data_IF_790203489991
#
_entry.id   IF_790203489991
#
_cell.length_a   1.000
_cell.length_b   1.000
_cell.length_c   1.000
_cell.angle_alpha   90.00
_cell.angle_beta   90.00
_cell.angle_gamma   90.00
#
_symmetry.space_group_name_H-M   'P 1'
#
loop_
_entity.id
_entity.type
_entity.pdbx_description
1 polymer ?
#
# COMPACT_ATOMS: atom_id res chain seq x y z
N UNK A 1 -4.67 -14.14 -8.95
CA UNK A 1 -4.45 -13.61 -9.94
C UNK A 1 -3.30 -14.23 -10.93
N UNK A 2 -3.19 -14.77 -11.59
CA UNK A 2 -1.48 -15.52 -12.24
C UNK A 2 -0.73 -14.45 -12.36
N UNK A 3 0.24 -14.64 -13.20
CA UNK A 3 1.71 -13.71 -13.48
C UNK A 3 1.57 -14.28 -15.00
N UNK A 4 1.89 -13.25 -15.78
CA UNK A 4 2.06 -13.65 -17.39
C UNK A 4 3.26 -13.52 -17.05
N UNK A 5 4.13 -14.23 -17.67
CA UNK A 5 5.66 -14.30 -18.64
C UNK A 5 5.59 -14.14 -20.07
N UNK A 6 6.37 -14.05 -20.68
CA UNK A 6 6.60 -13.54 -21.86
C UNK A 6 7.55 -13.84 -22.61
N UNK A 7 7.56 -14.49 -23.95
CA UNK A 7 8.44 -14.93 -25.20
C UNK A 7 9.64 -14.38 -24.94
N UNK A 8 11.02 -14.71 -24.91
CA UNK A 8 12.46 -13.93 -25.01
C UNK A 8 12.47 -13.65 -26.22
N UNK A 9 12.03 -12.61 -26.75
CA UNK A 9 11.72 -12.44 -28.25
C UNK A 9 12.86 -11.21 -28.45
N UNK A 10 13.69 -10.52 -27.33
CA UNK A 10 14.19 -9.31 -26.77
C UNK A 10 15.05 -9.11 -24.96
N UNK A 11 16.05 -8.95 -25.46
CA UNK A 11 16.56 -8.62 -23.92
C UNK A 11 15.33 -8.00 -22.68
N UNK A 12 14.68 -7.06 -23.09
CA UNK A 12 13.76 -6.43 -21.78
C UNK A 12 12.85 -7.51 -22.04
N UNK A 13 12.43 -8.69 -22.70
CA UNK A 13 11.12 -9.54 -22.31
C UNK A 13 11.73 -10.80 -22.03
N UNK A 14 12.66 -11.18 -21.95
CA UNK A 14 13.75 -12.07 -21.54
C UNK A 14 13.05 -12.94 -20.02
N UNK A 15 13.27 -11.79 -19.36
CA UNK A 15 12.83 -11.94 -17.50
C UNK A 15 11.60 -11.10 -17.11
N UNK A 16 10.66 -10.49 -18.70
CA UNK A 16 9.42 -9.69 -18.34
C UNK A 16 8.90 -10.73 -17.38
N UNK A 17 8.12 -10.56 -16.01
CA UNK A 17 7.15 -10.81 -15.71
C UNK A 17 5.98 -10.39 -14.76
N UNK A 18 4.95 -10.06 -15.70
CA UNK A 18 3.80 -9.00 -14.99
C UNK A 18 3.05 -9.86 -14.59
N UNK A 19 1.92 -9.13 -13.52
CA UNK A 19 0.53 -9.28 -13.24
C UNK A 19 -0.33 -9.02 -13.70
N UNK A 20 -1.03 -10.96 -14.61
CA UNK A 20 -2.28 -10.55 -15.40
C UNK A 20 -3.70 -9.80 -14.71
N UNK A 21 -3.97 -8.88 -15.77
CA UNK A 21 -4.99 -7.82 -15.70
C UNK A 21 -6.01 -8.36 -16.78
N UNK A 22 -6.18 -9.46 -17.15
CA UNK A 22 -7.32 -9.70 -17.88
C UNK A 22 -8.47 -9.15 -17.43
N UNK A 23 -8.94 -10.08 -16.71
CA UNK A 23 -9.98 -9.96 -15.67
C UNK A 23 -10.47 -8.79 -14.88
N UNK A 24 -9.51 -7.42 -15.53
CA UNK A 24 -9.82 -6.15 -14.71
C UNK A 24 -10.59 -5.23 -16.01
N UNK A 25 -11.54 -4.79 -16.14
CA UNK A 25 -12.14 -3.47 -16.19
C UNK A 25 -11.17 -2.29 -17.51
N UNK A 26 -11.31 -2.36 -18.57
CA UNK A 26 -10.35 -2.20 -19.53
C UNK A 26 -10.47 -0.80 -19.93
N UNK A 27 -11.98 -0.17 -19.67
CA UNK A 27 -12.37 1.21 -20.39
C UNK A 27 -12.05 2.03 -19.16
N UNK A 28 -12.92 3.12 -19.36
CA UNK A 28 -12.26 4.75 -18.49
C UNK A 28 -13.27 4.73 -17.21
N UNK A 29 -12.13 5.46 -16.21
CA UNK A 29 -12.89 5.47 -15.11
C UNK A 29 -13.95 6.09 -14.96
N UNK A 30 -14.55 6.41 -13.86
CA UNK A 30 -15.76 6.88 -13.86
C UNK A 30 -15.56 8.43 -13.39
N UNK A 31 -15.89 9.95 -14.23
CA UNK A 31 -15.57 11.05 -14.58
C UNK A 31 -15.60 11.61 -13.29
N UNK A 32 -16.22 11.76 -12.41
CA UNK A 32 -16.76 12.27 -11.37
C UNK A 32 -15.57 11.83 -10.41
N UNK A 33 -15.20 10.47 -10.44
CA UNK A 33 -14.43 9.96 -8.73
C UNK A 33 -12.85 10.27 -9.30
N UNK A 34 -12.48 10.98 -10.20
CA UNK A 34 -11.37 10.99 -10.79
C UNK A 34 -10.91 12.52 -10.86
N UNK A 35 -9.67 12.87 -10.60
CA UNK A 35 -9.01 13.87 -10.62
C UNK A 35 -7.34 13.94 -11.91
N UNK A 36 -7.37 15.13 -12.29
CA UNK A 36 -5.83 15.05 -12.66
C UNK A 36 -4.35 14.98 -11.92
N UNK A 37 -3.59 14.35 -11.89
CA UNK A 37 -2.64 14.15 -10.77
C UNK A 37 -0.92 15.06 -11.78
N UNK A 38 -1.00 16.13 -11.02
CA UNK A 38 -0.34 16.71 -11.21
C UNK A 38 1.21 15.82 -10.44
N UNK A 39 2.49 15.96 -11.31
CA UNK A 39 3.76 15.59 -10.88
C UNK A 39 5.07 16.66 -10.48
N UNK A 40 5.10 16.51 -9.27
CA UNK A 40 6.18 17.69 -8.83
C UNK A 40 7.92 17.39 -9.19
N UNK A 41 8.32 15.33 -9.78
CA UNK A 41 9.44 15.09 -9.90
C UNK A 41 10.57 15.32 -8.43
N UNK A 42 9.78 15.55 -7.51
CA UNK A 42 9.96 14.95 -6.13
C UNK A 42 10.13 16.68 -5.80
N UNK A 43 10.29 18.14 -6.32
CA UNK A 43 10.56 18.74 -6.03
C UNK A 43 9.44 19.07 -4.95
N UNK A 44 9.85 20.22 -3.52
CA UNK A 44 8.86 21.20 -2.88
C UNK A 44 8.49 22.35 -3.81
N UNK A 45 7.63 23.10 -3.13
CA UNK A 45 7.30 24.18 -3.46
C UNK A 45 8.19 25.68 -3.94
N UNK A 46 9.55 25.61 -3.32
CA UNK A 46 10.60 26.34 -3.57
C UNK A 46 11.56 25.82 -4.63
N UNK A 47 11.04 24.60 -5.41
CA UNK A 47 11.96 23.92 -6.62
C UNK A 47 13.09 23.54 -6.07
N UNK A 48 12.86 23.07 -4.62
CA UNK A 48 13.98 22.27 -4.27
C UNK A 48 13.78 20.69 -4.39
N UNK A 49 14.85 19.55 -4.96
CA UNK A 49 14.51 18.62 -4.71
C UNK A 49 14.44 17.88 -3.20
N UNK A 50 13.39 17.53 -2.43
CA UNK A 50 13.46 16.59 -1.26
C UNK A 50 12.81 14.94 -1.29
N UNK A 51 12.77 14.64 -2.43
CA UNK A 51 12.38 13.86 -2.61
C UNK A 51 13.59 12.82 -3.94
N UNK A 52 14.37 11.86 -3.67
CA UNK A 52 15.49 12.07 -4.64
C UNK A 52 14.86 10.82 -5.33
N UNK A 53 15.01 10.25 -6.73
CA UNK A 53 15.05 9.56 -7.65
C UNK A 53 13.54 9.62 -8.00
N UNK A 54 12.81 10.80 -8.01
CA UNK A 54 11.30 11.09 -8.43
C UNK A 54 11.86 11.41 -10.25
N UNK A 55 10.91 11.13 -11.06
CA UNK A 55 10.86 11.87 -12.12
C UNK A 55 9.22 11.91 -12.41
N UNK A 56 8.76 12.49 -13.74
CA UNK A 56 7.39 12.58 -14.15
C UNK A 56 6.77 11.47 -14.22
N UNK A 57 7.55 10.45 -14.90
CA UNK A 57 6.77 8.58 -15.31
C UNK A 57 5.33 9.78 -16.28
N UNK A 58 4.67 8.21 -16.65
CA UNK A 58 3.37 8.26 -17.82
C UNK A 58 2.45 9.17 -16.75
N UNK A 59 1.46 10.03 -17.70
CA UNK A 59 0.56 10.82 -17.20
C UNK A 59 -0.20 9.60 -16.29
N UNK A 60 -0.86 10.13 -15.02
CA UNK A 60 -1.63 9.57 -14.36
C UNK A 60 -3.11 10.51 -13.64
N UNK A 61 -4.04 9.54 -13.74
CA UNK A 61 -5.32 10.79 -12.65
C UNK A 61 -5.25 9.60 -11.25
N UNK A 62 -5.43 10.65 -10.65
CA UNK A 62 -5.87 10.12 -9.02
C UNK A 62 -7.63 9.42 -9.27
N UNK A 63 -7.80 8.77 -7.80
CA UNK A 63 -9.01 7.70 -7.85
C UNK A 63 -9.38 8.22 -6.27
N UNK A 64 -10.66 8.97 -6.53
CA UNK A 64 -10.95 9.00 -5.50
C UNK A 64 -11.80 7.46 -5.14
N UNK A 65 -10.85 7.39 -3.39
CA UNK A 65 -11.06 5.79 -3.17
C UNK A 65 -11.77 5.92 -1.98
N UNK A 66 -12.91 5.31 -1.29
CA UNK A 66 -13.73 5.61 -0.01
C UNK A 66 -12.87 4.72 0.76
N UNK A 67 -11.61 5.23 1.53
CA UNK A 67 -10.99 4.81 2.71
C UNK A 67 -11.99 4.75 4.21
N UNK A 68 -12.96 5.75 4.41
CA UNK A 68 -13.70 5.59 5.85
C UNK A 68 -15.07 4.82 5.81
N UNK A 69 -16.03 4.09 4.64
CA UNK A 69 -16.70 3.63 4.66
C UNK A 69 -18.00 4.25 5.05
N UNK A 70 -18.21 5.33 4.91
CA UNK A 70 -18.93 6.41 5.56
C UNK A 70 -20.53 5.80 5.68
N UNK A 71 -21.13 5.52 4.71
CA UNK A 71 -22.11 4.97 4.19
C UNK A 71 -22.74 3.72 4.71
N UNK A 72 -23.15 3.88 5.74
CA UNK A 72 -23.64 2.25 7.27
C UNK A 72 -24.82 2.08 6.64
N UNK A 73 -25.07 0.94 6.72
CA UNK A 73 -26.38 0.06 6.43
C UNK A 73 -26.91 0.35 4.92
N UNK A 74 -26.35 0.78 4.21
CA UNK A 74 -26.62 0.66 2.50
C UNK A 74 -26.00 -0.44 1.95
N UNK A 75 -26.25 -1.57 1.30
CA UNK A 75 -25.74 -2.17 0.51
C UNK A 75 -25.88 -2.01 -0.66
N UNK A 76 -24.18 -2.35 -1.36
CA UNK A 76 -23.79 -1.79 -2.57
C UNK A 76 -23.07 -2.80 -3.31
N UNK A 77 -23.87 -2.32 -4.69
CA UNK A 77 -23.33 -3.88 -5.98
C UNK A 77 -22.16 -3.64 -6.52
N UNK A 78 -20.97 -4.73 -6.42
CA UNK A 78 -19.87 -4.39 -7.53
C UNK A 78 -20.24 -4.35 -9.20
N UNK A 79 -19.74 -3.61 -9.46
CA UNK A 79 -19.97 -3.38 -10.56
C UNK A 79 -18.97 -3.69 -12.23
N UNK A 80 -17.61 -3.70 -10.99
CA UNK A 80 -16.45 -4.09 -12.00
C UNK A 80 -15.71 -3.68 -10.70
N UNK A 81 -14.24 -4.52 -11.60
CA UNK A 81 -12.82 -4.00 -10.75
C UNK A 81 -11.56 -3.62 -11.92
N UNK A 82 -11.45 -2.44 -10.88
CA UNK A 82 -10.45 -1.47 -12.10
C UNK A 82 -9.12 -1.17 -11.62
N UNK A 83 -8.24 -1.40 -12.75
CA UNK A 83 -7.29 -1.01 -12.48
C UNK A 83 -6.40 0.72 -11.70
N UNK A 84 -5.46 0.59 -10.74
CA UNK A 84 -5.33 2.29 -10.02
C UNK A 84 -3.91 2.43 -10.30
N UNK A 85 -3.20 3.41 -11.26
CA UNK A 85 -1.92 3.38 -11.77
C UNK A 85 -1.09 3.90 -10.53
N UNK A 86 -2.47 4.39 -9.04
CA UNK A 86 -1.74 5.39 -8.01
C UNK A 86 -1.35 4.33 -7.20
N UNK A 87 -2.05 3.11 -6.55
CA UNK A 87 -1.75 2.08 -5.52
C UNK A 87 -1.35 0.78 -6.31
N UNK A 88 -0.79 -0.22 -5.49
CA UNK A 88 -0.60 -1.50 -6.14
C UNK A 88 -2.09 -2.46 -6.04
N UNK A 89 -2.49 -2.52 -5.30
CA UNK A 89 -4.13 -2.93 -5.11
C UNK A 89 -5.00 -2.54 -6.30
N UNK A 90 -5.63 -3.54 -6.73
CA UNK A 90 -7.27 -2.82 -7.13
C UNK A 90 -8.12 -2.69 -7.00
N UNK A 91 -8.93 -1.62 -7.52
CA UNK A 91 -10.05 -0.92 -7.15
C UNK A 91 -11.53 -1.68 -7.24
N UNK A 92 -12.58 -1.36 -6.61
CA UNK A 92 -14.02 -1.95 -7.01
C UNK A 92 -14.63 -0.84 -7.20
N UNK A 93 -15.55 -0.68 -8.27
CA UNK A 93 -16.96 0.20 -8.41
C UNK A 93 -17.37 -0.16 -7.80
N UNK A 94 -17.93 0.03 -6.45
CA UNK A 94 -19.37 -0.14 -6.06
C UNK A 94 -20.69 0.81 -6.63
N UNK A 95 -21.75 0.28 -6.55
CA UNK A 95 -23.05 1.21 -7.23
C UNK A 95 -24.31 0.91 -5.99
N UNK A 96 -23.87 1.59 -4.99
CA UNK A 96 -25.49 1.52 -3.99
C UNK A 96 -26.99 1.66 -4.32
N UNK A 97 -27.85 1.24 -3.28
CA UNK A 97 -29.29 1.11 -4.15
C UNK A 97 -29.41 2.81 -3.96
N UNK A 98 -29.20 3.67 -3.67
CA UNK A 98 -29.02 4.71 -3.78
C UNK A 98 -29.22 5.60 -4.77
N UNK A 99 -28.34 4.65 -5.78
CA UNK A 99 -27.24 5.16 -7.04
C UNK A 99 -26.19 5.73 -7.01
N UNK A 100 -25.57 5.78 -5.82
CA UNK A 100 -24.36 6.46 -5.50
C UNK A 100 -23.46 5.96 -5.89
N UNK A 101 -22.40 6.01 -6.76
CA UNK A 101 -21.31 5.80 -7.03
C UNK A 101 -19.78 5.86 -6.37
N UNK A 102 -19.27 4.72 -5.91
CA UNK A 102 -17.87 4.84 -5.18
C UNK A 102 -16.83 3.91 -5.32
N UNK A 103 -15.54 3.84 -5.30
CA UNK A 103 -14.31 3.15 -5.22
C UNK A 103 -13.99 2.85 -3.88
N UNK A 104 -14.33 1.56 -4.06
CA UNK A 104 -13.23 0.95 -2.37
C UNK A 104 -12.28 0.59 -3.19
N UNK A 105 -11.05 -0.29 -2.15
CA UNK A 105 -10.28 -1.07 -2.01
C UNK A 105 -10.75 -2.41 -2.54
N UNK A 106 -10.29 -3.56 -3.39
CA UNK A 106 -11.16 -4.56 -3.92
C UNK A 106 -10.46 -5.53 -2.84
N UNK A 107 -10.35 -6.16 -1.89
CA UNK A 107 -10.12 -7.63 -1.69
C UNK A 107 -10.05 -8.75 -2.28
N UNK A 108 -9.27 -9.98 -1.83
CA UNK A 108 -9.15 -11.34 -2.68
C UNK A 108 -10.55 -11.71 -2.81
N UNK A 109 -10.71 -12.53 -3.83
CA UNK A 109 -11.93 -13.49 -3.85
C UNK A 109 -13.26 -12.38 -3.87
N UNK A 110 -13.23 -11.04 -4.03
CA UNK A 110 -14.44 -10.09 -4.57
C UNK A 110 -14.65 -10.20 -5.97
N UNK A 111 -15.87 -10.92 -6.43
CA UNK A 111 -16.23 -10.43 -7.48
C UNK A 111 -17.28 -9.64 -8.08
N UNK A 112 -17.36 -9.19 -9.62
CA UNK A 112 -18.10 -8.66 -9.97
C UNK A 112 -19.96 -9.08 -9.84
N UNK A 113 -20.78 -8.53 -9.05
CA UNK A 113 -21.84 -8.85 -9.07
C UNK A 113 -21.61 -8.87 -7.10
N UNK A 114 -20.96 -8.95 -6.78
CA UNK A 114 -21.13 -9.19 -4.91
C UNK A 114 -21.85 -8.23 -4.17
N UNK A 115 -22.47 -8.22 -3.41
CA UNK A 115 -22.86 -7.07 -2.49
C UNK A 115 -21.77 -7.16 -1.45
N UNK A 116 -21.66 -5.56 -1.20
CA UNK A 116 -20.82 -5.50 0.05
C UNK A 116 -21.95 -4.17 0.94
N UNK A 117 -21.30 -3.92 1.97
CA UNK A 117 -22.16 -3.39 3.21
C UNK A 117 -20.90 -2.88 4.25
N UNK A 118 -21.32 -1.59 4.47
CA UNK A 118 -20.66 -1.08 5.81
C UNK A 118 -21.42 -0.76 6.81
N UNK A 119 -21.54 -1.71 8.35
CA UNK A 119 -22.08 -1.22 8.98
C UNK A 119 -21.64 -1.01 10.68
N UNK A 120 -21.99 -1.56 11.90
CA UNK A 120 -21.26 -1.95 12.97
C UNK A 120 -21.27 -3.00 13.22
N UNK A 121 -22.18 -4.29 12.51
CA UNK A 121 -22.44 -5.56 12.45
C UNK A 121 -22.63 -5.82 11.41
N UNK A 122 -21.32 -6.56 10.18
CA UNK A 122 -22.24 -7.07 8.81
C UNK A 122 -21.54 -8.42 9.17
N UNK A 123 -21.90 -9.55 7.91
CA UNK A 123 -21.05 -10.95 7.78
C UNK A 123 -20.24 -10.74 7.33
N UNK A 124 -19.10 -11.83 7.82
CA UNK A 124 -17.38 -11.65 7.43
C UNK A 124 -17.20 -12.31 6.15
N UNK A 125 -18.46 -11.81 4.99
CA UNK A 125 -17.70 -11.61 3.61
C UNK A 125 -16.81 -10.71 3.27
N UNK A 126 -16.30 -10.96 2.01
CA UNK A 126 -14.73 -10.41 1.53
C UNK A 126 -15.45 -8.71 1.00
N UNK A 127 -15.04 -8.15 1.38
CA UNK A 127 -15.48 -6.44 1.24
C UNK A 127 -16.70 -5.74 2.41
N UNK A 128 -17.05 -6.31 3.01
CA UNK A 128 -18.69 -6.08 4.33
C UNK A 128 -16.83 -5.27 5.13
N UNK A 129 -17.78 -4.14 5.39
CA UNK A 129 -16.78 -3.01 6.33
C UNK A 129 -17.55 -3.11 7.84
N UNK A 130 -16.62 -3.33 8.83
CA UNK A 130 -17.60 -2.95 10.21
C UNK A 130 -16.52 -2.73 11.73
N UNK A 131 -17.11 -2.63 12.40
CA UNK A 131 -16.42 -2.25 13.80
C UNK A 131 -15.46 -3.33 14.06
N UNK A 132 -14.13 -2.91 14.54
CA UNK A 132 -13.37 -4.38 14.92
C UNK A 132 -13.27 -4.84 16.15
N UNK A 133 -14.56 -4.56 16.84
CA UNK A 133 -14.96 -5.16 18.34
C UNK A 133 -15.93 -5.73 18.04
N UNK A 134 -16.43 -5.72 16.94
CA UNK A 134 -17.52 -6.79 16.21
C UNK A 134 -17.47 -7.65 15.49
N UNK A 135 -15.74 -7.70 14.80
CA UNK A 135 -15.23 -8.50 13.88
C UNK A 135 -15.05 -10.19 14.93
N UNK A 136 -15.39 -11.26 14.51
CA UNK A 136 -14.43 -12.46 15.35
C UNK A 136 -13.59 -12.66 15.29
N UNK A 137 -13.02 -13.31 16.30
CA UNK A 137 -11.25 -13.55 16.60
C UNK A 137 -11.24 -14.23 15.25
N UNK A 138 -9.68 -14.36 14.33
CA UNK A 138 -9.39 -15.16 13.53
C UNK A 138 -9.45 -14.19 12.56
N UNK A 139 -10.33 -13.42 12.57
CA UNK A 139 -10.76 -12.62 11.30
C UNK A 139 -9.75 -11.82 10.43
N UNK A 140 -9.28 -12.24 9.04
CA UNK A 140 -8.23 -11.51 8.28
C UNK A 140 -9.05 -10.27 7.97
N UNK A 141 -8.40 -8.76 8.08
CA UNK A 141 -9.03 -7.59 7.57
C UNK A 141 -7.91 -6.41 6.68
N UNK A 142 -8.66 -5.69 6.13
CA UNK A 142 -7.33 -4.76 5.77
C UNK A 142 -8.31 -3.32 5.32
N UNK A 143 -7.73 -2.59 5.20
CA UNK A 143 -8.13 -1.00 5.62
C UNK A 143 -8.65 -0.95 6.63
N UNK A 144 -8.03 -0.89 7.77
CA UNK A 144 -7.57 -0.66 9.24
C UNK A 144 -7.59 0.62 9.78
N UNK A 145 -8.72 1.37 10.54
CA UNK A 145 -8.34 2.38 11.50
C UNK A 145 -7.20 2.66 12.18
N UNK A 146 -6.82 3.78 12.40
CA UNK A 146 -5.78 3.65 13.39
C UNK A 146 -6.79 4.71 14.48
N UNK A 147 -7.48 5.60 14.04
CA UNK A 147 -8.50 5.88 15.14
C UNK A 147 -9.45 6.65 14.14
N UNK A 148 -10.95 6.15 14.87
CA UNK A 148 -12.16 6.11 14.73
C UNK A 148 -12.54 7.54 13.85
N UNK A 149 -13.25 6.94 12.48
CA UNK A 149 -13.64 7.66 11.76
C UNK A 149 -12.68 8.65 10.43
N UNK A 150 -11.12 8.29 11.06
CA UNK A 150 -10.45 8.77 10.31
C UNK A 150 -10.09 8.39 9.07
N UNK A 151 -10.71 6.96 8.73
CA UNK A 151 -10.29 6.17 7.58
C UNK A 151 -9.01 5.11 7.58
N UNK A 152 -9.53 4.19 6.82
CA UNK A 152 -8.39 3.20 6.72
C UNK A 152 -6.85 3.81 6.33
N UNK A 153 -5.76 3.36 7.01
CA UNK A 153 -5.00 3.62 7.27
C UNK A 153 -3.93 2.65 7.47
N UNK A 154 -4.01 0.87 7.89
CA UNK A 154 -3.09 -0.04 7.78
C UNK A 154 -3.95 -0.75 6.78
N UNK A 155 -2.86 -2.06 6.23
CA UNK A 155 -2.65 -2.88 5.26
C UNK A 155 -4.09 -2.47 4.16
N UNK A 156 -3.29 -1.02 3.10
CA UNK A 156 -3.82 -0.57 1.77
C UNK A 156 -3.04 -1.31 0.38
N UNK A 157 -1.70 -2.00 0.73
CA UNK A 157 -1.12 -2.17 -0.14
C UNK A 157 -1.47 -3.80 -0.88
N UNK A 158 -1.47 -3.77 -2.20
CA UNK A 158 -1.31 -5.06 -2.48
C UNK A 158 -1.03 -6.51 -1.66
N UNK A 159 -1.63 -7.47 -1.31
CA UNK A 159 -1.61 -8.35 -0.53
C UNK A 159 -1.53 -8.83 0.81
N UNK A 160 -1.75 -7.20 1.09
CA UNK A 160 -1.82 -6.85 3.04
C UNK A 160 -3.00 -7.15 3.56
N UNK A 161 -2.74 -7.60 4.96
CA UNK A 161 -3.67 -7.87 5.82
C UNK A 161 -3.31 -7.55 6.93
N UNK A 162 -4.45 -7.36 7.71
CA UNK A 162 -4.27 -7.77 9.66
C UNK A 162 -5.18 -8.46 9.68
N UNK A 163 -4.58 -9.32 10.60
CA UNK A 163 -5.37 -10.52 11.46
C UNK A 163 -5.74 -10.56 12.95
N UNK A 164 -6.99 -9.73 13.21
CA UNK A 164 -7.22 -10.10 14.61
C UNK A 164 -6.85 -10.94 15.41
N UNK A 165 -6.37 -11.50 16.58
CA UNK A 165 -5.86 -12.02 17.29
C UNK A 165 -6.98 -12.20 18.86
N UNK A 166 -7.34 -11.23 19.24
CA UNK A 166 -8.06 -11.28 20.45
C UNK A 166 -8.64 -9.66 20.61
N UNK A 167 -9.18 -9.52 21.51
CA UNK A 167 -9.42 -8.16 22.23
C UNK A 167 -9.17 -8.30 23.96
N UNK A 168 -8.71 -6.62 24.60
CA UNK A 168 -8.92 -6.34 25.55
C UNK A 168 -9.11 -5.40 26.38
N UNK A 169 -10.44 -5.51 27.35
CA UNK A 169 -11.06 -3.73 27.84
C UNK A 169 -11.15 -2.65 26.33
N UNK A 170 -11.58 -3.03 25.50
CA UNK A 170 -12.43 -2.26 24.95
C UNK A 170 -11.17 -2.05 23.58
N UNK A 171 -10.52 -2.31 23.75
CA UNK A 171 -9.19 -2.50 22.65
C UNK A 171 -9.27 -3.87 21.65
N UNK A 172 -8.57 -3.77 20.32
CA UNK A 172 -8.76 -4.92 20.16
C UNK A 172 -7.07 -5.29 19.25
N UNK A 173 -6.64 -6.60 19.88
CA UNK A 173 -5.10 -6.96 19.53
C UNK A 173 -5.31 -7.22 18.15
N UNK A 174 -4.35 -6.93 17.17
CA UNK A 174 -4.26 -7.20 16.09
C UNK A 174 -2.69 -7.53 15.43
N UNK A 175 -2.40 -8.65 14.35
CA UNK A 175 -1.26 -8.85 14.02
C UNK A 175 -0.83 -7.99 12.81
N UNK A 176 -0.37 -7.39 12.45
CA UNK A 176 0.37 -6.69 11.03
C UNK A 176 0.71 -7.90 10.32
N UNK A 177 1.15 -7.52 8.93
CA UNK A 177 2.05 -8.34 7.98
C UNK A 177 2.94 -8.27 8.29
N UNK A 178 3.86 -7.34 9.27
CA UNK A 178 4.97 -7.29 9.33
C UNK A 178 4.98 -8.19 11.03
N UNK A 179 4.52 -8.89 11.06
CA UNK A 179 4.58 -9.48 12.12
C UNK A 179 4.33 -8.91 13.80
N UNK A 180 4.69 -7.16 13.73
CA UNK A 180 4.24 -6.98 14.87
C UNK A 180 2.73 -6.87 15.57
N UNK A 181 2.56 -6.99 16.40
CA UNK A 181 1.38 -6.93 17.25
C UNK A 181 1.09 -5.73 18.41
N UNK A 182 -0.27 -5.41 18.41
CA UNK A 182 -0.51 -3.94 18.96
C UNK A 182 -2.09 -3.71 19.52
N UNK A 183 -2.43 -2.56 19.91
CA UNK A 183 -3.85 -2.52 20.03
C UNK A 183 -4.36 -1.90 19.69
N UNK A 184 -5.33 -1.78 19.00
CA UNK A 184 -6.60 -0.65 18.53
C UNK A 184 -7.81 -0.13 19.19
N UNK A 185 -8.41 0.24 19.30
CA UNK A 185 -9.50 0.64 19.32
C UNK A 185 -10.95 -0.19 18.92
N UNK A 186 -11.90 -0.78 20.10
CA UNK A 186 -12.57 -1.25 19.24
C UNK A 186 -13.52 -1.09 18.31
N UNK A 187 -13.68 0.48 18.37
CA UNK A 187 -14.54 1.50 17.80
C UNK A 187 -13.96 1.86 16.09
N UNK A 188 -12.48 1.56 16.11
CA UNK A 188 -12.37 1.25 14.65
C UNK A 188 -12.32 0.29 13.65
N UNK A 189 -12.61 1.11 12.39
CA UNK A 189 -13.23 0.41 11.19
C UNK A 189 -12.39 -0.31 10.50
N UNK A 190 -12.68 -1.88 9.99
CA UNK A 190 -12.29 -2.70 9.40
C UNK A 190 -12.76 -3.11 8.24
N UNK A 191 -12.16 -3.71 7.14
CA UNK A 191 -12.77 -4.28 6.01
C UNK A 191 -12.50 -5.93 6.04
N UNK A 192 -13.18 -6.13 5.41
CA UNK A 192 -13.00 -7.93 5.99
C UNK A 192 -12.32 -8.17 4.62
N UNK A 193 -11.26 -9.44 4.48
CA UNK A 193 -10.53 -10.04 3.61
C UNK A 193 -8.90 -9.44 3.35
N UNK A 194 -8.36 -9.70 3.22
CA UNK A 194 -7.18 -9.65 2.50
C UNK A 194 -6.98 -8.75 1.10
N UNK A 195 -6.35 -7.81 0.69
CA UNK A 195 -6.31 -6.49 -0.23
C UNK A 195 -5.80 -7.63 -1.87
N UNK A 196 -6.32 -7.70 -2.76
CA UNK A 196 -6.27 -7.68 -3.61
C UNK A 196 -4.71 -7.60 -4.33
N UNK A 197 -4.47 -8.19 -5.75
CA UNK A 197 -2.82 -8.76 -6.40
C UNK A 197 -1.91 -8.96 -5.46
N UNK A 198 -2.28 -9.83 -4.64
CA UNK A 198 -0.95 -10.69 -3.88
C UNK A 198 0.63 -10.96 -4.95
N UNK A 199 0.35 -10.76 -5.83
CA UNK A 199 1.42 -11.18 -6.78
C UNK A 199 2.06 -10.16 -7.20
N UNK A 200 1.75 -8.82 -6.95
CA UNK A 200 2.44 -7.66 -7.29
C UNK A 200 3.80 -7.69 -7.00
N UNK A 201 4.11 -8.13 -5.71
CA UNK A 201 5.69 -8.40 -5.33
C UNK A 201 6.40 -9.30 -6.35
N UNK A 202 5.71 -9.98 -6.91
CA UNK A 202 6.39 -11.38 -7.76
C UNK A 202 6.81 -11.13 -9.24
N UNK A 203 6.41 -9.35 -9.76
CA UNK A 203 6.82 -8.73 -11.07
C UNK A 203 8.04 -8.88 -11.20
N UNK A 204 8.97 -9.16 -12.46
CA UNK A 204 9.84 -8.64 -13.31
C UNK A 204 9.77 -7.45 -14.25
N UNK A 205 10.19 -6.79 -14.29
CA UNK A 205 10.08 -5.08 -15.15
C UNK A 205 10.95 -5.52 -16.23
N UNK A 206 11.97 -6.50 -16.21
CA UNK A 206 12.99 -7.12 -17.46
C UNK A 206 13.47 -5.87 -17.46
N UNK A 207 13.15 -4.36 -18.14
CA UNK A 207 13.90 -3.62 -18.28
C UNK A 207 13.92 -2.13 -17.72
N UNK A 208 14.97 -1.46 -17.43
CA UNK A 208 15.40 -0.33 -16.61
C UNK A 208 14.28 0.96 -17.14
N UNK A 209 13.89 1.23 -18.55
CA UNK A 209 12.89 2.17 -19.37
C UNK A 209 11.58 1.83 -18.43
N UNK A 210 11.09 0.27 -17.98
CA UNK A 210 9.86 0.64 -17.00
C UNK A 210 9.36 0.97 -15.76
N UNK A 211 11.16 0.93 -14.89
CA UNK A 211 11.08 1.85 -13.95
C UNK A 211 10.67 3.92 -14.39
N UNK A 212 11.70 3.91 -15.15
CA UNK A 212 11.21 5.59 -15.91
C UNK A 212 9.81 5.69 -16.33
N UNK A 213 9.05 4.94 -16.89
CA UNK A 213 7.79 4.75 -17.04
C UNK A 213 6.75 5.55 -16.01
N UNK A 214 7.04 4.53 -14.85
CA UNK A 214 6.74 4.41 -13.09
C UNK A 214 7.42 5.91 -12.58
N UNK A 215 7.73 6.76 -13.15
CA UNK A 215 8.36 7.53 -12.78
C UNK A 215 9.74 7.32 -11.79
N UNK A 216 10.65 6.57 -12.16
CA UNK A 216 11.68 6.13 -11.19
C UNK A 216 12.67 6.19 -11.71
N UNK A 217 13.61 6.95 -11.43
CA UNK A 217 14.98 7.72 -11.82
C UNK A 217 15.93 6.72 -10.94
N UNK A 218 17.42 6.15 -11.80
CA UNK A 218 18.14 5.45 -11.10
C UNK A 218 19.11 6.30 -10.49
N UNK A 219 19.42 5.97 -8.61
CA UNK A 219 19.71 6.82 -7.56
C UNK A 219 21.20 6.03 -7.44
N UNK A 220 22.43 7.11 -7.68
CA UNK A 220 23.40 7.27 -7.58
C UNK A 220 23.63 6.80 -6.06
N UNK A 221 24.77 5.61 -6.60
CA UNK A 221 25.13 5.67 -4.50
C UNK A 221 26.06 6.19 -4.15
N UNK A 222 26.11 6.69 -2.65
CA UNK A 222 27.10 7.42 -2.32
C UNK A 222 28.70 7.77 -2.73
N UNK A 223 29.10 6.56 -2.76
CA UNK A 223 30.32 6.09 -2.82
C UNK A 223 31.02 6.59 -3.92
N UNK A 224 29.82 6.63 -5.39
CA UNK A 224 30.33 7.14 -6.83
C UNK A 224 30.27 8.80 -6.97
N UNK A 225 30.09 9.41 -5.37
CA UNK A 225 29.64 10.78 -5.41
C UNK A 225 31.31 11.63 -4.55
N UNK A 226 31.23 13.01 -5.02
CA UNK A 226 31.90 13.48 -4.52
C UNK A 226 32.07 13.43 -2.98
N UNK A 227 33.07 14.06 -2.49
CA UNK A 227 32.96 14.25 -0.61
C UNK A 227 31.82 15.36 -0.53
N UNK A 228 31.65 16.15 -1.27
CA UNK A 228 30.58 17.86 -1.17
C UNK A 228 29.23 16.99 -0.84
N UNK A 229 28.67 15.92 -1.91
CA UNK A 229 27.71 15.42 -2.20
C UNK A 229 27.51 14.34 -1.16
N UNK A 230 28.03 13.59 -0.80
CA UNK A 230 27.72 12.82 0.14
C UNK A 230 28.77 12.37 1.02
N UNK A 231 29.09 11.89 2.37
CA UNK A 231 29.91 11.53 3.53
C UNK A 231 30.78 9.98 3.15
N UNK A 232 30.37 9.27 2.18
CA UNK A 232 31.28 8.00 1.63
C UNK A 232 31.81 8.60 0.22
N UNK A 233 31.42 9.68 0.05
CA UNK A 233 32.15 10.26 -1.45
C UNK A 233 33.58 10.64 -1.27
N UNK A 234 34.53 10.71 -2.69
CA UNK A 234 35.84 10.66 -2.57
C UNK A 234 36.97 9.40 -3.01
N UNK A 235 37.82 9.34 -2.82
CA UNK A 235 38.62 8.51 -3.22
C UNK A 235 39.07 8.50 -4.68
N UNK A 236 40.53 7.71 -5.19
CA UNK A 236 40.71 7.29 -6.44
C UNK A 236 40.39 5.89 -6.47
N UNK A 237 39.74 5.98 -8.02
CA UNK A 237 39.42 4.53 -8.17
C UNK A 237 38.20 4.06 -7.98
N UNK A 238 37.86 2.97 -7.26
CA UNK A 238 37.64 2.14 -6.87
C UNK A 238 37.44 1.82 -5.15
N UNK A 239 37.27 3.27 -4.56
CA UNK A 239 37.07 3.33 -3.22
C UNK A 239 36.21 2.48 -2.19
N UNK A 240 36.34 2.32 -1.11
CA UNK A 240 35.05 2.03 -0.13
C UNK A 240 34.23 2.91 0.32
N UNK A 241 33.41 2.69 1.59
CA UNK A 241 32.75 3.81 1.71
C UNK A 241 33.29 4.39 2.97
N UNK A 242 34.47 4.04 3.61
CA UNK A 242 35.76 4.44 4.54
C UNK A 242 34.75 4.43 5.96
N UNK A 243 33.80 4.66 5.85
CA UNK A 243 32.88 4.87 7.58
C UNK A 243 31.86 3.87 7.24
N UNK A 244 31.30 3.75 8.77
CA UNK A 244 29.54 3.04 8.99
C UNK A 244 28.84 3.68 7.68
N UNK A 245 27.75 3.06 7.68
CA UNK A 245 26.79 3.16 6.10
C UNK A 245 25.76 4.27 6.89
N UNK A 246 26.10 5.58 6.30
CA UNK A 246 25.24 6.86 6.23
C UNK A 246 24.73 7.82 5.42
N UNK A 247 23.18 8.14 5.82
CA UNK A 247 22.72 8.89 4.82
C UNK A 247 23.48 10.13 4.41
N UNK A 248 22.92 10.66 3.09
CA UNK A 248 23.28 11.68 2.34
C UNK A 248 23.96 12.59 3.89
N UNK A 249 23.23 13.01 5.07
CA UNK A 249 22.52 13.99 5.80
C UNK A 249 23.76 13.13 7.15
N UNK A 250 24.37 11.99 6.97
CA UNK A 250 25.20 11.56 7.94
C UNK A 250 24.43 10.86 9.12
N UNK A 251 23.59 10.58 9.29
CA UNK A 251 22.82 9.78 9.79
C UNK A 251 22.87 8.35 9.79
N UNK A 252 22.91 7.67 10.30
CA UNK A 252 23.24 5.92 10.33
C UNK A 252 22.47 5.10 9.90
N UNK A 253 22.57 3.97 8.69
CA UNK A 253 21.48 3.60 8.00
C UNK A 253 21.52 2.23 8.47
N UNK A 254 21.94 1.34 9.44
CA UNK A 254 22.44 0.48 10.06
C UNK A 254 22.38 -0.01 11.60
N UNK A 255 20.91 -0.35 12.04
CA UNK A 255 20.95 -0.62 13.46
C UNK A 255 20.27 0.62 14.18
N UNK A 256 20.28 1.92 13.66
CA UNK A 256 19.48 2.98 14.34
C UNK A 256 18.49 2.48 14.23
N UNK A 257 17.13 2.77 15.31
CA UNK A 257 15.76 2.44 15.87
C UNK A 257 15.08 3.94 15.37
N UNK A 258 14.62 4.10 13.99
CA UNK A 258 13.97 5.15 13.69
C UNK A 258 12.29 5.68 14.01
N UNK A 259 12.16 5.20 14.40
CA UNK A 259 11.02 5.10 15.13
C UNK A 259 10.94 6.54 15.93
N UNK A 260 10.11 7.97 15.54
CA UNK A 260 10.40 8.93 16.57
C UNK A 260 8.81 9.23 17.30
N UNK A 261 7.79 8.56 17.26
CA UNK A 261 6.46 8.56 17.92
C UNK A 261 6.45 7.60 19.00
N UNK A 262 7.04 8.31 20.06
CA UNK A 262 7.17 7.27 21.02
C UNK A 262 5.95 7.17 22.22
N UNK A 263 4.71 8.51 22.34
CA UNK A 263 3.40 8.29 22.41
C UNK A 263 2.62 6.83 22.01
N UNK A 264 3.10 5.75 21.11
CA UNK A 264 1.94 5.35 20.89
C UNK A 264 2.62 3.68 20.84
N UNK A 265 4.28 4.02 21.24
CA UNK A 265 4.85 2.44 21.97
C UNK A 265 4.36 1.80 23.08
N UNK A 266 3.18 2.30 23.92
CA UNK A 266 2.03 1.48 24.72
C UNK A 266 1.37 0.64 24.00
N UNK A 267 1.52 1.18 22.74
CA UNK A 267 0.07 0.45 21.94
C UNK A 267 0.37 -1.03 21.23
N UNK A 268 2.04 -0.90 21.33
CA UNK A 268 2.56 -2.37 20.93
C UNK A 268 2.99 -3.14 22.00
N UNK A 269 2.39 -4.87 21.95
CA UNK A 269 2.38 -5.66 22.71
C UNK A 269 4.18 -6.25 22.19
N UNK A 270 3.81 -6.37 20.98
CA UNK A 270 5.39 -7.42 20.17
C UNK A 270 5.68 -6.32 18.99
N UNK A 271 7.06 -5.51 19.54
CA UNK A 271 7.77 -5.11 18.24
C UNK A 271 8.00 -6.60 17.17
N UNK A 272 7.81 -6.25 15.49
CA UNK A 272 8.26 -6.86 14.38
C UNK A 272 9.84 -7.24 14.89
N UNK A 273 10.54 -6.57 15.75
CA UNK A 273 12.33 -7.10 15.82
C UNK A 273 12.47 -7.98 16.75
N UNK A 274 11.20 -7.74 17.81
CA UNK A 274 10.48 -9.57 18.79
C UNK A 274 11.97 -10.29 18.28
N UNK A 275 12.98 -10.75 18.67
CA UNK A 275 13.18 -12.46 18.71
C UNK A 275 12.47 -13.53 19.08
N UNK A 276 11.42 -14.08 18.00
CA UNK A 276 11.23 -15.60 18.35
C UNK A 276 11.85 -16.04 19.68
N UNK A 277 10.67 -16.30 20.64
CA UNK A 277 11.87 -17.19 21.75
C UNK A 277 11.56 -18.46 20.96
N UNK A 278 12.84 -18.81 20.85
CA UNK A 278 13.09 -20.67 20.64
C UNK A 278 12.33 -21.22 21.66
#
# INVERSE_FOLDING_TARGET
MALKNYKPTSPGRRGLILVDKSGLYKGKPVKSLVEGKRKTGGRNNKGHVTSRGMAGGHKQKYRYVDFKRRKWDVEGTVERLEYDPNRTAFIALVKYTDGELAYILAPQRLAVGDKVIAAEKADTKPGNAMLLGQMPVGTICHNVEMKPGKGGQIARAAGSYVQLVGRDRGMVIVRLNSGEQRYLRADCMGTVGAVSNPDNQNQNLGKAGRRRWMGIKPLTRGVAKNPVDHPHGGGEGRTSGGRHPVTPWGKPTKGARTRKNKQTDKMIIRSRHAKKKR
#
